data_IF_618169207663
#
_entry.id   IF_618169207663
#
_cell.length_a   1.000
_cell.length_b   1.000
_cell.length_c   1.000
_cell.angle_alpha   90.00
_cell.angle_beta   90.00
_cell.angle_gamma   90.00
#
_symmetry.space_group_name_H-M   'P 1'
#
loop_
_entity.id
_entity.type
_entity.pdbx_description
1 polymer ?
2 polymer ?
3 non-polymer ?
4 water ?
#
# COMPACT_ATOMS: atom_id res chain seq x y z
N UNK A 2 18.58 4.98 -26.23
CA UNK A 2 18.72 4.27 -24.97
C UNK A 2 17.40 4.11 -24.19
N UNK A 3 17.50 3.48 -23.02
CA UNK A 3 16.35 3.31 -22.12
C UNK A 3 16.22 4.54 -21.22
N UNK A 4 15.12 4.63 -20.46
CA UNK A 4 14.92 5.69 -19.49
C UNK A 4 14.03 5.24 -18.35
N UNK A 5 14.16 5.87 -17.19
CA UNK A 5 13.35 5.53 -16.02
C UNK A 5 13.06 6.73 -15.14
N UNK A 6 11.86 6.76 -14.58
CA UNK A 6 11.47 7.81 -13.66
C UNK A 6 11.02 7.17 -12.37
N UNK A 7 11.70 7.50 -11.27
CA UNK A 7 11.33 7.08 -9.93
C UNK A 7 10.57 8.18 -9.20
N UNK A 8 9.30 7.90 -8.87
CA UNK A 8 8.47 8.85 -8.14
C UNK A 8 8.68 8.68 -6.65
N UNK A 9 9.44 9.59 -6.02
CA UNK A 9 9.92 9.38 -4.66
C UNK A 9 8.85 9.42 -3.57
N UNK A 10 7.75 10.14 -3.82
CA UNK A 10 6.60 10.16 -2.90
C UNK A 10 5.42 9.27 -3.32
N UNK A 11 5.61 8.43 -4.32
CA UNK A 11 4.56 7.50 -4.78
C UNK A 11 4.06 6.57 -3.67
N UNK A 12 4.98 5.89 -2.98
CA UNK A 12 4.60 4.94 -1.91
C UNK A 12 3.76 5.61 -0.83
N UNK A 13 4.21 6.78 -0.38
CA UNK A 13 3.47 7.59 0.58
C UNK A 13 2.09 8.02 0.07
N UNK A 14 1.98 8.42 -1.19
CA UNK A 14 0.67 8.74 -1.81
C UNK A 14 -0.25 7.46 -1.82
N UNK A 15 0.29 6.30 -2.16
CA UNK A 15 -0.49 5.03 -2.16
C UNK A 15 -1.04 4.74 -0.77
N UNK A 16 -0.18 4.91 0.24
CA UNK A 16 -0.51 4.58 1.62
C UNK A 16 -1.61 5.51 2.14
N UNK A 17 -1.46 6.80 1.85
CA UNK A 17 -2.52 7.78 2.16
C UNK A 17 -3.85 7.36 1.55
N UNK A 18 -3.82 7.01 0.28
CA UNK A 18 -5.01 6.52 -0.42
C UNK A 18 -5.61 5.24 0.17
N UNK A 19 -4.76 4.31 0.59
CA UNK A 19 -5.24 3.10 1.29
C UNK A 19 -5.93 3.40 2.60
N UNK A 20 -5.42 4.41 3.30
CA UNK A 20 -6.04 4.91 4.52
C UNK A 20 -7.36 5.60 4.28
N UNK A 21 -7.43 6.40 3.21
CA UNK A 21 -8.69 7.02 2.82
C UNK A 21 -9.76 5.95 2.55
N UNK A 22 -9.37 4.87 1.87
CA UNK A 22 -10.27 3.76 1.59
C UNK A 22 -10.73 3.09 2.87
N UNK A 23 -9.81 2.92 3.82
CA UNK A 23 -10.14 2.38 5.14
C UNK A 23 -11.13 3.28 5.86
N UNK A 24 -10.86 4.58 5.92
CA UNK A 24 -11.74 5.53 6.60
C UNK A 24 -13.16 5.58 6.02
N UNK A 25 -13.30 5.25 4.74
CA UNK A 25 -14.61 5.17 4.09
C UNK A 25 -15.20 3.76 4.05
N UNK A 26 -14.44 2.77 4.52
CA UNK A 26 -14.85 1.37 4.57
C UNK A 26 -14.94 0.72 3.19
N UNK A 27 -14.05 1.10 2.29
CA UNK A 27 -14.09 0.63 0.90
C UNK A 27 -13.02 -0.43 0.68
N UNK A 28 -13.47 -1.59 0.21
CA UNK A 28 -12.66 -2.78 -0.10
C UNK A 28 -11.97 -3.41 1.13
N UNK A 29 -12.43 -3.04 2.32
CA UNK A 29 -12.02 -3.68 3.55
C UNK A 29 -12.58 -5.10 3.49
N UNK A 30 -11.73 -6.07 3.83
CA UNK A 30 -12.00 -7.50 3.64
C UNK A 30 -11.73 -8.31 4.89
N UNK A 31 -11.63 -7.65 6.04
CA UNK A 31 -11.52 -8.35 7.30
C UNK A 31 -11.90 -7.39 8.42
N UNK A 32 -12.50 -7.95 9.47
CA UNK A 32 -12.67 -7.23 10.74
C UNK A 32 -11.79 -7.91 11.81
N UNK A 33 -10.99 -7.09 12.48
CA UNK A 33 -10.18 -7.54 13.62
C UNK A 33 -10.97 -7.22 14.89
N UNK A 34 -11.31 -8.27 15.65
CA UNK A 34 -12.03 -8.12 16.89
C UNK A 34 -11.04 -8.14 18.04
N UNK A 35 -11.03 -7.05 18.82
CA UNK A 35 -10.16 -6.90 19.98
C UNK A 35 -11.09 -6.65 21.17
N UNK A 36 -11.33 -7.72 21.94
CA UNK A 36 -12.34 -7.73 23.00
C UNK A 36 -13.69 -7.20 22.47
N UNK A 37 -14.16 -6.05 22.96
CA UNK A 37 -15.46 -5.51 22.57
C UNK A 37 -15.42 -4.59 21.35
N UNK A 38 -14.22 -4.32 20.80
CA UNK A 38 -14.07 -3.39 19.68
C UNK A 38 -13.67 -4.10 18.40
N UNK A 39 -14.00 -3.47 17.28
CA UNK A 39 -13.83 -4.03 15.94
C UNK A 39 -13.09 -3.03 15.09
N UNK A 40 -12.13 -3.51 14.31
CA UNK A 40 -11.36 -2.65 13.42
C UNK A 40 -11.40 -3.23 12.02
N UNK A 41 -12.03 -2.51 11.10
CA UNK A 41 -12.15 -2.92 9.69
C UNK A 41 -10.86 -2.53 8.95
N UNK A 42 -10.38 -3.41 8.07
CA UNK A 42 -9.07 -3.18 7.46
C UNK A 42 -8.87 -4.02 6.20
N UNK A 43 -7.72 -3.80 5.57
CA UNK A 43 -7.30 -4.53 4.39
C UNK A 43 -6.24 -5.54 4.79
N UNK A 44 -6.55 -6.82 4.53
CA UNK A 44 -5.64 -7.92 4.77
C UNK A 44 -4.24 -7.69 4.24
N UNK A 45 -4.15 -7.13 3.05
CA UNK A 45 -2.85 -6.89 2.41
C UNK A 45 -1.96 -5.98 3.25
N UNK A 46 -2.53 -4.94 3.84
CA UNK A 46 -1.76 -3.95 4.62
C UNK A 46 -1.32 -4.57 5.98
N UNK A 47 -2.22 -5.34 6.57
CA UNK A 47 -1.95 -6.03 7.81
C UNK A 47 -0.79 -7.00 7.61
N UNK A 48 -0.86 -7.78 6.54
CA UNK A 48 0.20 -8.72 6.17
C UNK A 48 1.51 -8.02 5.95
N UNK A 49 1.46 -6.89 5.27
CA UNK A 49 2.67 -6.13 4.93
C UNK A 49 3.43 -5.63 6.15
N UNK A 50 2.71 -5.34 7.23
CA UNK A 50 3.29 -4.75 8.42
C UNK A 50 3.46 -5.68 9.63
N UNK A 51 2.78 -6.83 9.67
CA UNK A 51 2.75 -7.66 10.86
C UNK A 51 3.07 -9.10 10.53
N UNK A 52 4.01 -9.67 11.27
CA UNK A 52 4.31 -11.09 11.20
C UNK A 52 3.13 -11.98 11.50
N UNK A 53 2.32 -11.62 12.50
CA UNK A 53 1.18 -12.45 12.90
C UNK A 53 0.15 -12.53 11.77
N UNK A 54 -0.27 -11.36 11.28
CA UNK A 54 -1.22 -11.29 10.19
C UNK A 54 -0.67 -11.96 8.94
N UNK A 55 0.59 -11.71 8.63
CA UNK A 55 1.25 -12.40 7.52
C UNK A 55 1.09 -13.92 7.64
N UNK A 56 1.47 -14.51 8.78
CA UNK A 56 1.26 -15.92 9.03
C UNK A 56 -0.18 -16.38 8.92
N UNK A 57 -1.09 -15.58 9.47
CA UNK A 57 -2.51 -15.96 9.52
C UNK A 57 -3.07 -16.07 8.11
N UNK A 58 -2.83 -15.05 7.29
CA UNK A 58 -3.43 -15.02 5.94
C UNK A 58 -2.57 -15.71 4.89
N UNK A 59 -1.42 -16.26 5.28
CA UNK A 59 -0.63 -17.13 4.40
C UNK A 59 -1.07 -18.59 4.60
N UNK A 60 -1.83 -18.85 5.66
CA UNK A 60 -2.36 -20.17 5.94
C UNK A 60 -3.56 -20.44 5.04
N UNK A 61 -3.50 -21.53 4.27
CA UNK A 61 -4.59 -21.93 3.37
C UNK A 61 -5.93 -22.00 4.11
N UNK A 62 -5.91 -22.65 5.27
CA UNK A 62 -7.11 -22.81 6.12
C UNK A 62 -7.72 -21.49 6.63
N UNK A 63 -6.94 -20.40 6.65
CA UNK A 63 -7.37 -19.10 7.16
C UNK A 63 -7.27 -17.92 6.18
N UNK A 64 -6.85 -18.19 4.93
CA UNK A 64 -6.72 -17.18 3.87
C UNK A 64 -8.01 -16.36 3.73
N UNK A 65 -9.12 -17.05 3.46
CA UNK A 65 -10.43 -16.43 3.18
C UNK A 65 -11.34 -16.30 4.41
N UNK A 66 -10.77 -16.04 5.59
CA UNK A 66 -11.57 -15.72 6.78
C UNK A 66 -11.73 -14.22 6.84
N UNK A 67 -12.92 -13.77 7.19
CA UNK A 67 -13.23 -12.34 7.20
C UNK A 67 -13.33 -11.75 8.61
N UNK A 68 -13.18 -12.57 9.65
CA UNK A 68 -13.13 -12.09 11.02
C UNK A 68 -11.97 -12.76 11.75
N UNK A 69 -11.12 -11.93 12.37
CA UNK A 69 -9.98 -12.43 13.14
C UNK A 69 -10.10 -11.94 14.58
N UNK A 70 -10.15 -12.88 15.50
CA UNK A 70 -10.32 -12.58 16.90
C UNK A 70 -8.98 -12.67 17.61
N UNK A 71 -8.50 -11.53 18.11
CA UNK A 71 -7.21 -11.50 18.82
C UNK A 71 -7.38 -12.02 20.25
N UNK A 72 -6.26 -12.43 20.85
CA UNK A 72 -6.19 -12.80 22.26
C UNK A 72 -6.89 -11.74 23.13
N UNK A 73 -7.71 -12.16 24.13
CA UNK A 73 -8.47 -11.17 24.91
C UNK A 73 -7.66 -10.34 25.91
N UNK A 74 -6.37 -10.67 26.09
CA UNK A 74 -5.43 -9.83 26.85
C UNK A 74 -4.98 -8.57 26.11
N UNK A 75 -5.16 -8.53 24.79
CA UNK A 75 -4.76 -7.37 23.98
C UNK A 75 -5.70 -6.20 24.21
N UNK A 76 -5.16 -5.02 24.46
CA UNK A 76 -6.00 -3.85 24.72
C UNK A 76 -6.35 -3.12 23.39
N UNK A 77 -7.61 -2.67 23.24
CA UNK A 77 -7.99 -2.07 21.95
C UNK A 77 -7.24 -0.80 21.55
N UNK A 78 -6.95 0.07 22.52
CA UNK A 78 -6.25 1.33 22.29
C UNK A 78 -4.86 1.10 21.69
N UNK A 79 -4.18 0.07 22.18
CA UNK A 79 -2.84 -0.30 21.69
C UNK A 79 -2.88 -0.83 20.28
N UNK A 80 -3.87 -1.68 19.98
CA UNK A 80 -4.06 -2.16 18.62
C UNK A 80 -4.39 -1.02 17.65
N UNK A 81 -5.22 -0.08 18.08
CA UNK A 81 -5.57 1.09 17.27
C UNK A 81 -4.35 1.97 16.95
N UNK A 82 -3.47 2.14 17.95
CA UNK A 82 -2.24 2.92 17.74
C UNK A 82 -1.41 2.27 16.63
N UNK A 83 -1.28 0.95 16.69
CA UNK A 83 -0.51 0.22 15.69
C UNK A 83 -1.19 0.12 14.33
N UNK A 84 -2.52 0.01 14.29
CA UNK A 84 -3.28 0.04 13.05
C UNK A 84 -3.08 1.38 12.37
N UNK A 85 -3.23 2.46 13.13
CA UNK A 85 -2.96 3.80 12.61
C UNK A 85 -1.53 3.93 12.08
N UNK A 86 -0.58 3.35 12.79
CA UNK A 86 0.82 3.36 12.32
C UNK A 86 1.00 2.63 10.98
N UNK A 87 0.33 1.50 10.83
CA UNK A 87 0.45 0.69 9.60
C UNK A 87 0.01 1.48 8.39
N UNK A 88 -1.07 2.24 8.56
CA UNK A 88 -1.70 3.00 7.47
C UNK A 88 -1.19 4.45 7.32
N UNK A 89 -0.38 4.95 8.27
CA UNK A 89 0.11 6.35 8.22
C UNK A 89 1.62 6.56 8.31
N UNK A 90 2.36 5.51 8.70
CA UNK A 90 3.76 5.59 9.11
C UNK A 90 4.04 6.32 10.45
N UNK A 91 2.99 6.71 11.16
CA UNK A 91 3.09 7.53 12.38
C UNK A 91 2.76 6.68 13.58
N UNK A 92 3.72 6.57 14.51
CA UNK A 92 3.54 5.85 15.76
C UNK A 92 3.42 6.85 16.90
N UNK A 93 2.20 7.01 17.44
CA UNK A 93 1.96 7.91 18.57
C UNK A 93 2.17 7.18 19.87
N UNK A 94 3.00 7.77 20.73
CA UNK A 94 3.34 7.20 22.02
C UNK A 94 3.19 8.24 23.11
N UNK A 95 2.63 7.81 24.23
CA UNK A 95 2.71 8.53 25.50
C UNK A 95 3.52 7.63 26.43
N UNK A 96 3.95 8.20 27.56
CA UNK A 96 4.56 7.42 28.64
C UNK A 96 3.53 6.50 29.30
N UNK A 97 2.26 6.89 29.26
CA UNK A 97 1.17 6.09 29.82
C UNK A 97 0.68 4.90 29.00
N UNK A 98 1.08 4.80 27.73
CA UNK A 98 0.65 3.67 26.90
C UNK A 98 1.76 2.90 26.17
N UNK A 99 3.02 3.30 26.33
CA UNK A 99 4.12 2.64 25.60
C UNK A 99 4.30 1.16 25.94
N UNK A 100 4.05 0.76 27.20
CA UNK A 100 4.08 -0.66 27.55
C UNK A 100 2.98 -1.42 26.83
N UNK A 101 1.80 -0.81 26.75
CA UNK A 101 0.66 -1.39 26.02
C UNK A 101 0.94 -1.47 24.54
N UNK A 102 1.53 -0.41 23.99
CA UNK A 102 1.91 -0.40 22.58
C UNK A 102 2.95 -1.48 22.33
N UNK A 103 4.04 -1.44 23.10
CA UNK A 103 5.12 -2.44 23.01
C UNK A 103 4.58 -3.88 23.11
N UNK A 104 3.79 -4.14 24.14
CA UNK A 104 3.17 -5.45 24.34
C UNK A 104 2.33 -5.85 23.13
N UNK A 105 1.51 -4.93 22.62
CA UNK A 105 0.73 -5.22 21.43
C UNK A 105 1.62 -5.54 20.22
N UNK A 106 2.66 -4.73 20.02
CA UNK A 106 3.62 -4.93 18.92
C UNK A 106 4.32 -6.27 18.98
N UNK A 107 4.63 -6.73 20.19
CA UNK A 107 5.24 -8.04 20.39
C UNK A 107 4.23 -9.11 19.98
N UNK A 108 2.99 -8.98 20.43
CA UNK A 108 1.95 -9.95 20.05
C UNK A 108 1.71 -10.02 18.51
N UNK A 109 1.66 -8.85 17.88
CA UNK A 109 1.53 -8.75 16.41
C UNK A 109 2.80 -9.09 15.63
N UNK A 110 3.93 -9.24 16.33
CA UNK A 110 5.22 -9.62 15.73
C UNK A 110 5.72 -8.49 14.79
N UNK A 111 5.73 -7.28 15.33
CA UNK A 111 6.18 -6.10 14.62
C UNK A 111 7.45 -5.67 15.31
N UNK A 112 8.53 -6.35 14.98
CA UNK A 112 9.79 -6.31 15.75
C UNK A 112 10.49 -4.97 15.70
N UNK A 113 10.37 -4.27 14.58
CA UNK A 113 11.01 -2.97 14.42
C UNK A 113 10.32 -1.95 15.32
N UNK A 114 9.00 -2.09 15.47
CA UNK A 114 8.23 -1.24 16.40
C UNK A 114 8.55 -1.60 17.85
N UNK A 115 8.55 -2.91 18.15
CA UNK A 115 9.02 -3.42 19.46
C UNK A 115 10.36 -2.78 19.80
N UNK A 116 11.31 -2.78 18.87
CA UNK A 116 12.65 -2.25 19.18
C UNK A 116 12.70 -0.74 19.40
N UNK A 117 11.94 0.00 18.61
CA UNK A 117 11.72 1.44 18.82
C UNK A 117 11.15 1.75 20.21
N UNK A 118 10.15 0.97 20.65
CA UNK A 118 9.64 1.08 22.03
C UNK A 118 10.72 0.81 23.08
N UNK A 119 11.55 -0.20 22.84
CA UNK A 119 12.70 -0.50 23.70
C UNK A 119 13.63 0.69 23.88
N UNK A 120 13.95 1.35 22.79
CA UNK A 120 14.88 2.46 22.81
C UNK A 120 14.30 3.71 23.48
N UNK A 121 13.00 3.92 23.32
CA UNK A 121 12.25 4.99 23.99
C UNK A 121 12.34 4.82 25.50
N UNK A 122 12.07 3.60 25.95
CA UNK A 122 12.13 3.26 27.38
C UNK A 122 13.52 3.56 27.98
N UNK A 123 14.58 3.26 27.25
CA UNK A 123 15.94 3.58 27.69
C UNK A 123 16.21 5.10 27.78
N UNK A 124 15.51 5.90 26.97
CA UNK A 124 15.63 7.36 27.00
C UNK A 124 14.63 8.07 27.94
N UNK A 125 13.94 7.33 28.82
CA UNK A 125 12.99 7.91 29.79
C UNK A 125 13.62 9.05 30.63
N UNK B 3 3.06 13.95 25.15
CA UNK B 3 2.93 13.04 23.97
C UNK B 3 4.18 13.03 23.09
N UNK B 4 4.32 11.94 22.32
CA UNK B 4 5.42 11.78 21.37
C UNK B 4 4.93 11.15 20.06
N UNK B 5 5.68 11.39 18.99
CA UNK B 5 5.34 10.83 17.70
C UNK B 5 6.59 10.46 16.92
N UNK B 6 6.56 9.29 16.28
CA UNK B 6 7.65 8.87 15.42
C UNK B 6 7.07 8.65 14.05
N UNK B 7 7.58 9.39 13.07
CA UNK B 7 7.25 9.18 11.68
C UNK B 7 8.34 8.36 11.01
N UNK B 8 7.98 7.18 10.49
CA UNK B 8 8.91 6.30 9.81
C UNK B 8 8.92 6.62 8.33
N UNK B 9 9.96 7.32 7.87
CA UNK B 9 9.99 7.88 6.52
C UNK B 9 10.10 6.85 5.39
N UNK B 10 10.70 5.68 5.63
CA UNK B 10 10.67 4.59 4.62
C UNK B 10 9.53 3.57 4.82
N UNK B 11 8.60 3.84 5.74
CA UNK B 11 7.47 2.92 5.96
C UNK B 11 6.59 2.67 4.73
N UNK B 12 6.19 3.74 4.05
CA UNK B 12 5.32 3.59 2.88
C UNK B 12 5.99 2.76 1.79
N UNK B 13 7.24 3.11 1.51
CA UNK B 13 8.09 2.38 0.56
C UNK B 13 8.24 0.88 0.93
N UNK B 14 8.43 0.60 2.22
CA UNK B 14 8.48 -0.80 2.70
C UNK B 14 7.15 -1.53 2.51
N UNK B 15 6.05 -0.84 2.80
CA UNK B 15 4.72 -1.42 2.60
C UNK B 15 4.49 -1.74 1.12
N UNK B 16 4.87 -0.81 0.25
CA UNK B 16 4.68 -0.99 -1.18
C UNK B 16 5.51 -2.16 -1.71
N UNK B 17 6.75 -2.24 -1.29
CA UNK B 17 7.60 -3.37 -1.65
C UNK B 17 6.96 -4.71 -1.23
N UNK B 18 6.41 -4.75 -0.02
CA UNK B 18 5.73 -5.95 0.48
C UNK B 18 4.46 -6.29 -0.31
N UNK B 19 3.72 -5.27 -0.77
CA UNK B 19 2.55 -5.52 -1.65
C UNK B 19 2.99 -6.11 -2.98
N UNK B 20 4.10 -5.60 -3.51
CA UNK B 20 4.66 -6.15 -4.74
C UNK B 20 5.18 -7.57 -4.57
N UNK B 21 5.76 -7.87 -3.40
CA UNK B 21 6.19 -9.22 -3.10
C UNK B 21 4.98 -10.16 -3.04
N UNK B 22 3.89 -9.71 -2.42
CA UNK B 22 2.65 -10.48 -2.39
C UNK B 22 2.09 -10.73 -3.77
N UNK B 23 2.13 -9.68 -4.62
CA UNK B 23 1.67 -9.82 -6.01
C UNK B 23 2.54 -10.82 -6.76
N UNK B 24 3.87 -10.74 -6.60
CA UNK B 24 4.76 -11.67 -7.31
C UNK B 24 4.54 -13.13 -6.90
N UNK B 25 4.01 -13.36 -5.71
CA UNK B 25 3.69 -14.71 -5.27
C UNK B 25 2.20 -15.05 -5.38
N UNK B 26 1.42 -14.13 -5.98
CA UNK B 26 -0.01 -14.32 -6.19
C UNK B 26 -0.80 -14.48 -4.88
N UNK B 27 -0.45 -13.68 -3.87
CA UNK B 27 -1.08 -13.82 -2.56
C UNK B 27 -2.09 -12.70 -2.32
N UNK B 28 -3.33 -13.12 -2.07
CA UNK B 28 -4.49 -12.25 -1.89
C UNK B 28 -4.81 -11.34 -3.09
N UNK B 29 -4.32 -11.72 -4.26
CA UNK B 29 -4.70 -11.04 -5.48
C UNK B 29 -6.15 -11.40 -5.65
N UNK B 30 -6.94 -10.42 -6.07
CA UNK B 30 -8.40 -10.50 -6.04
C UNK B 30 -9.07 -9.98 -7.31
N UNK B 31 -8.29 -9.64 -8.34
CA UNK B 31 -8.84 -9.25 -9.62
C UNK B 31 -7.84 -9.62 -10.70
N UNK B 32 -8.39 -10.03 -11.84
CA UNK B 32 -7.63 -10.27 -13.05
C UNK B 32 -7.99 -9.15 -14.04
N UNK B 33 -7.00 -8.39 -14.48
CA UNK B 33 -7.21 -7.41 -15.52
C UNK B 33 -6.86 -8.05 -16.84
N UNK B 34 -7.82 -8.03 -17.77
CA UNK B 34 -7.63 -8.63 -19.08
C UNK B 34 -7.32 -7.51 -20.05
N UNK B 35 -6.22 -7.65 -20.78
CA UNK B 35 -5.77 -6.65 -21.75
C UNK B 35 -5.45 -7.43 -23.01
N UNK B 36 -6.39 -7.40 -23.97
CA UNK B 36 -6.37 -8.28 -25.13
C UNK B 36 -6.18 -9.75 -24.68
N UNK B 37 -5.10 -10.41 -25.11
CA UNK B 37 -4.88 -11.81 -24.81
C UNK B 37 -4.18 -12.06 -23.46
N UNK B 38 -3.80 -10.98 -22.76
CA UNK B 38 -3.00 -11.08 -21.52
C UNK B 38 -3.84 -10.85 -20.26
N UNK B 39 -3.54 -11.62 -19.22
CA UNK B 39 -4.14 -11.47 -17.91
C UNK B 39 -3.08 -10.91 -16.94
N UNK B 40 -3.48 -9.98 -16.09
CA UNK B 40 -2.61 -9.42 -15.06
C UNK B 40 -3.34 -9.58 -13.74
N UNK B 41 -2.72 -10.25 -12.78
CA UNK B 41 -3.27 -10.38 -11.44
C UNK B 41 -2.77 -9.27 -10.56
N UNK B 42 -3.67 -8.76 -9.72
CA UNK B 42 -3.37 -7.62 -8.88
C UNK B 42 -4.37 -7.52 -7.72
N UNK B 43 -4.11 -6.53 -6.89
CA UNK B 43 -4.92 -6.19 -5.74
C UNK B 43 -5.78 -4.97 -6.06
N UNK B 44 -7.10 -5.12 -5.98
CA UNK B 44 -8.02 -4.02 -6.27
C UNK B 44 -7.63 -2.74 -5.53
N UNK B 45 -7.18 -2.87 -4.28
CA UNK B 45 -6.85 -1.69 -3.46
C UNK B 45 -5.73 -0.87 -4.05
N UNK B 46 -4.74 -1.53 -4.66
CA UNK B 46 -3.59 -0.84 -5.22
C UNK B 46 -4.00 -0.15 -6.53
N UNK B 47 -4.85 -0.82 -7.30
CA UNK B 47 -5.36 -0.28 -8.55
C UNK B 47 -6.18 0.99 -8.30
N UNK B 48 -7.08 0.93 -7.34
CA UNK B 48 -7.92 2.07 -6.95
C UNK B 48 -7.07 3.24 -6.47
N UNK B 49 -6.02 2.94 -5.72
CA UNK B 49 -5.16 3.96 -5.15
C UNK B 49 -4.39 4.71 -6.21
N UNK B 50 -4.07 4.05 -7.33
CA UNK B 50 -3.24 4.65 -8.36
C UNK B 50 -3.98 5.13 -9.60
N UNK B 51 -5.21 4.67 -9.80
CA UNK B 51 -5.92 4.96 -11.04
C UNK B 51 -7.36 5.46 -10.84
N UNK B 52 -7.67 6.57 -11.53
CA UNK B 52 -9.02 7.13 -11.51
C UNK B 52 -10.08 6.16 -12.01
N UNK B 53 -9.74 5.35 -13.01
CA UNK B 53 -10.68 4.43 -13.67
C UNK B 53 -10.98 3.23 -12.78
N UNK B 54 -9.92 2.59 -12.28
CA UNK B 54 -10.12 1.49 -11.34
C UNK B 54 -10.84 1.97 -10.10
N UNK B 55 -10.52 3.17 -9.64
CA UNK B 55 -11.24 3.72 -8.51
C UNK B 55 -12.73 3.77 -8.77
N UNK B 56 -13.10 4.25 -9.97
CA UNK B 56 -14.48 4.30 -10.41
C UNK B 56 -15.09 2.92 -10.61
N UNK B 57 -14.34 2.01 -11.22
CA UNK B 57 -14.85 0.66 -11.43
C UNK B 57 -15.17 0.02 -10.08
N UNK B 58 -14.23 0.06 -9.14
CA UNK B 58 -14.40 -0.72 -7.88
C UNK B 58 -15.18 -0.02 -6.78
N UNK B 59 -15.57 1.24 -7.03
CA UNK B 59 -16.55 1.93 -6.20
C UNK B 59 -18.00 1.76 -6.73
N UNK B 60 -18.12 1.29 -7.97
CA UNK B 60 -19.41 1.05 -8.59
C UNK B 60 -20.06 -0.18 -7.95
N UNK B 61 -21.23 0.00 -7.34
CA UNK B 61 -22.00 -1.09 -6.73
C UNK B 61 -22.18 -2.32 -7.63
N UNK B 62 -22.41 -2.09 -8.92
CA UNK B 62 -22.57 -3.16 -9.89
C UNK B 62 -21.27 -3.92 -10.25
N UNK B 63 -20.11 -3.31 -9.97
CA UNK B 63 -18.82 -3.89 -10.33
C UNK B 63 -17.85 -4.18 -9.18
N UNK B 64 -18.23 -3.85 -7.95
CA UNK B 64 -17.35 -4.00 -6.78
C UNK B 64 -16.89 -5.45 -6.58
N UNK B 65 -17.83 -6.39 -6.62
CA UNK B 65 -17.56 -7.82 -6.37
C UNK B 65 -17.26 -8.68 -7.63
N UNK B 66 -16.83 -8.05 -8.73
CA UNK B 66 -16.32 -8.76 -9.90
C UNK B 66 -14.80 -9.01 -9.79
N UNK B 67 -14.38 -10.19 -10.24
CA UNK B 67 -12.99 -10.63 -10.12
C UNK B 67 -12.21 -10.65 -11.45
N UNK B 68 -12.86 -10.26 -12.54
CA UNK B 68 -12.21 -10.10 -13.85
C UNK B 68 -12.74 -8.79 -14.44
N UNK B 69 -11.82 -7.94 -14.91
CA UNK B 69 -12.16 -6.71 -15.60
C UNK B 69 -11.50 -6.78 -16.97
N UNK B 70 -12.29 -6.57 -18.02
CA UNK B 70 -11.82 -6.49 -19.40
C UNK B 70 -11.63 -5.02 -19.73
N UNK B 71 -10.40 -4.62 -20.05
CA UNK B 71 -10.16 -3.28 -20.54
C UNK B 71 -10.53 -3.17 -22.02
N UNK B 72 -10.71 -1.94 -22.48
CA UNK B 72 -10.90 -1.64 -23.89
C UNK B 72 -9.87 -2.42 -24.74
N UNK B 73 -10.31 -3.06 -25.85
CA UNK B 73 -9.39 -3.88 -26.65
C UNK B 73 -8.34 -3.12 -27.47
N UNK B 74 -8.38 -1.77 -27.47
CA UNK B 74 -7.33 -0.94 -28.07
C UNK B 74 -6.09 -0.80 -27.17
N UNK B 75 -6.20 -1.16 -25.89
CA UNK B 75 -5.13 -0.91 -24.92
C UNK B 75 -4.00 -1.90 -25.12
N UNK B 76 -2.78 -1.39 -25.02
CA UNK B 76 -1.55 -2.15 -25.21
C UNK B 76 -1.28 -2.99 -23.94
N UNK B 77 -0.92 -4.29 -24.09
CA UNK B 77 -0.50 -5.07 -22.91
C UNK B 77 0.85 -4.62 -22.31
N UNK B 78 1.82 -4.29 -23.16
CA UNK B 78 3.14 -3.80 -22.73
C UNK B 78 3.01 -2.48 -21.96
N UNK B 79 2.15 -1.61 -22.45
CA UNK B 79 1.88 -0.32 -21.81
C UNK B 79 1.19 -0.48 -20.49
N UNK B 80 0.20 -1.38 -20.42
CA UNK B 80 -0.47 -1.63 -19.17
C UNK B 80 0.50 -2.22 -18.14
N UNK B 81 1.33 -3.16 -18.59
CA UNK B 81 2.36 -3.75 -17.75
C UNK B 81 3.33 -2.70 -17.20
N UNK B 82 3.76 -1.75 -18.04
CA UNK B 82 4.66 -0.70 -17.56
C UNK B 82 4.02 0.10 -16.41
N UNK B 83 2.76 0.48 -16.58
CA UNK B 83 2.03 1.20 -15.54
C UNK B 83 1.68 0.36 -14.30
N UNK B 84 1.39 -0.93 -14.48
CA UNK B 84 1.14 -1.83 -13.34
C UNK B 84 2.42 -1.96 -12.47
N UNK B 85 3.56 -2.16 -13.11
CA UNK B 85 4.87 -2.15 -12.44
C UNK B 85 5.14 -0.85 -11.67
N UNK B 86 4.77 0.26 -12.29
CA UNK B 86 4.89 1.57 -11.68
C UNK B 86 4.03 1.67 -10.42
N UNK B 87 2.81 1.14 -10.49
CA UNK B 87 1.87 1.24 -9.36
C UNK B 87 2.45 0.59 -8.11
N UNK B 88 3.13 -0.55 -8.32
CA UNK B 88 3.62 -1.38 -7.23
C UNK B 88 5.08 -1.12 -6.85
N UNK B 89 5.78 -0.28 -7.62
CA UNK B 89 7.22 0.02 -7.42
C UNK B 89 7.65 1.50 -7.43
N UNK B 90 6.81 2.39 -7.93
CA UNK B 90 7.10 3.80 -8.11
C UNK B 90 8.04 4.12 -9.29
N UNK B 91 8.40 3.10 -10.07
CA UNK B 91 9.35 3.23 -11.15
C UNK B 91 8.62 3.05 -12.48
N UNK B 92 8.64 4.11 -13.29
CA UNK B 92 8.09 4.12 -14.63
C UNK B 92 9.23 3.94 -15.66
N UNK B 93 9.28 2.75 -16.27
CA UNK B 93 10.29 2.47 -17.28
C UNK B 93 9.77 2.87 -18.66
N UNK B 94 10.51 3.75 -19.32
CA UNK B 94 10.11 4.31 -20.60
C UNK B 94 11.18 4.09 -21.65
N UNK B 95 10.73 3.76 -22.86
CA UNK B 95 11.53 3.87 -24.07
C UNK B 95 10.85 4.92 -24.93
N UNK B 96 11.59 5.48 -25.89
CA UNK B 96 11.00 6.39 -26.87
C UNK B 96 10.01 5.64 -27.79
N UNK B 97 10.23 4.34 -27.97
CA UNK B 97 9.31 3.50 -28.73
C UNK B 97 7.95 3.25 -28.10
N UNK B 98 7.87 3.30 -26.76
CA UNK B 98 6.61 3.01 -26.05
C UNK B 98 6.02 4.15 -25.23
N UNK B 99 6.67 5.31 -25.19
CA UNK B 99 6.17 6.43 -24.38
C UNK B 99 4.75 6.88 -24.78
N UNK B 100 4.45 6.86 -26.08
CA UNK B 100 3.12 7.22 -26.56
C UNK B 100 2.11 6.17 -26.12
N UNK B 101 2.44 4.88 -26.24
CA UNK B 101 1.61 3.79 -25.71
C UNK B 101 1.39 3.91 -24.19
N UNK B 102 2.47 4.23 -23.47
CA UNK B 102 2.39 4.41 -22.02
C UNK B 102 1.49 5.60 -21.73
N UNK B 103 1.77 6.74 -22.36
CA UNK B 103 0.93 7.93 -22.18
C UNK B 103 -0.54 7.63 -22.49
N UNK B 104 -0.79 7.03 -23.64
CA UNK B 104 -2.14 6.64 -24.04
C UNK B 104 -2.80 5.75 -23.00
N UNK B 105 -2.07 4.74 -22.53
CA UNK B 105 -2.61 3.84 -21.51
C UNK B 105 -2.86 4.59 -20.19
N UNK B 106 -1.90 5.43 -19.80
CA UNK B 106 -2.07 6.33 -18.64
C UNK B 106 -3.29 7.23 -18.75
N UNK B 107 -3.52 7.79 -19.94
CA UNK B 107 -4.70 8.58 -20.22
C UNK B 107 -5.96 7.73 -20.01
N UNK B 108 -6.02 6.56 -20.65
CA UNK B 108 -7.16 5.66 -20.45
C UNK B 108 -7.39 5.25 -18.97
N UNK B 109 -6.32 4.99 -18.22
CA UNK B 109 -6.46 4.66 -16.79
C UNK B 109 -6.67 5.87 -15.88
N UNK B 110 -6.62 7.08 -16.44
CA UNK B 110 -6.87 8.30 -15.69
C UNK B 110 -5.78 8.45 -14.62
N UNK B 111 -4.54 8.37 -15.10
CA UNK B 111 -3.35 8.52 -14.28
C UNK B 111 -2.70 9.82 -14.75
N UNK B 112 -3.35 10.91 -14.39
CA UNK B 112 -3.07 12.23 -14.97
C UNK B 112 -1.71 12.79 -14.59
N UNK B 113 -1.24 12.46 -13.39
CA UNK B 113 0.10 12.91 -12.97
C UNK B 113 1.17 12.19 -13.78
N UNK B 114 0.96 10.91 -14.07
CA UNK B 114 1.84 10.15 -14.95
C UNK B 114 1.78 10.68 -16.39
N UNK B 115 0.56 10.92 -16.88
CA UNK B 115 0.38 11.53 -18.20
C UNK B 115 1.20 12.81 -18.30
N UNK B 116 1.09 13.68 -17.30
CA UNK B 116 1.73 15.00 -17.36
C UNK B 116 3.22 14.90 -17.29
N UNK B 117 3.73 13.89 -16.57
CA UNK B 117 5.16 13.60 -16.52
C UNK B 117 5.69 13.20 -17.90
N UNK B 118 4.97 12.35 -18.60
CA UNK B 118 5.34 12.01 -19.99
C UNK B 118 5.28 13.23 -20.92
N UNK B 119 4.32 14.10 -20.66
CA UNK B 119 4.09 15.31 -21.45
C UNK B 119 5.30 16.23 -21.35
N UNK B 120 5.87 16.35 -20.14
CA UNK B 120 7.07 17.17 -19.93
C UNK B 120 8.31 16.63 -20.64
N UNK B 121 8.44 15.30 -20.70
CA UNK B 121 9.59 14.66 -21.34
C UNK B 121 9.58 14.82 -22.85
N UNK B 122 8.42 14.60 -23.45
CA UNK B 122 8.25 14.79 -24.90
C UNK B 122 8.70 16.18 -25.38
N UNK B 123 8.51 17.20 -24.55
CA UNK B 123 9.08 18.53 -24.80
C UNK B 123 10.62 18.53 -24.72
N UNK B 124 11.16 17.94 -23.65
CA UNK B 124 12.61 17.85 -23.45
C UNK B 124 13.21 16.69 -24.24
N UNK C 1 7.44 18.39 27.77
CA UNK C 1 8.66 17.84 27.17
C UNK C 1 8.37 16.68 26.19
N UNK C 2 7.50 16.94 25.22
CA UNK C 2 7.21 16.01 24.13
C UNK C 2 8.15 16.18 22.95
N UNK C 3 8.09 15.25 22.02
CA UNK C 3 8.94 15.29 20.82
C UNK C 3 8.31 14.67 19.58
N UNK C 4 8.85 15.06 18.42
CA UNK C 4 8.45 14.50 17.13
C UNK C 4 9.71 14.03 16.43
N UNK C 5 9.76 12.75 16.05
CA UNK C 5 10.96 12.17 15.43
C UNK C 5 10.67 11.69 14.03
N UNK C 6 11.45 12.15 13.05
CA UNK C 6 11.47 11.53 11.74
C UNK C 6 12.64 10.60 11.68
N UNK C 7 12.35 9.31 11.48
CA UNK C 7 13.33 8.25 11.55
C UNK C 7 13.27 7.44 10.27
N UNK C 8 14.42 7.23 9.62
CA UNK C 8 14.51 6.58 8.31
C UNK C 8 14.88 5.09 8.31
N UNK C 9 14.86 4.45 9.48
CA UNK C 9 15.17 3.03 9.62
C UNK C 9 14.00 2.17 9.18
N UNK C 10 14.24 0.89 8.94
CA UNK C 10 13.19 -0.03 8.55
C UNK C 10 12.12 -0.05 9.63
N UNK C 11 10.87 -0.16 9.22
CA UNK C 11 9.74 -0.06 10.13
C UNK C 11 8.97 -1.34 10.31
N UNK C 12 9.11 -2.27 9.37
CA UNK C 12 8.26 -3.46 9.31
C UNK C 12 9.09 -4.56 8.68
N UNK C 13 8.64 -5.81 8.83
CA UNK C 13 9.33 -6.93 8.22
C UNK C 13 9.35 -6.79 6.70
N UNK C 14 10.25 -7.53 6.05
CA UNK C 14 10.32 -7.59 4.59
C UNK C 14 9.72 -8.93 4.20
N UNK C 15 8.77 -8.94 3.27
CA UNK C 15 8.17 -10.19 2.77
C UNK C 15 9.13 -10.74 1.71
N UNK C 16 9.57 -12.01 1.84
CA UNK C 16 10.54 -12.53 0.87
C UNK C 16 9.96 -12.76 -0.54
N UNK C 17 10.85 -12.83 -1.52
CA UNK C 17 10.52 -13.22 -2.89
C UNK C 17 10.08 -14.68 -2.92
N UNK D 1 22.23 10.15 -24.30
CA UNK D 1 20.81 10.09 -24.66
C UNK D 1 19.95 9.14 -23.80
N UNK D 2 20.31 8.97 -22.53
CA UNK D 2 19.56 8.11 -21.60
C UNK D 2 19.62 8.64 -20.18
N UNK D 3 18.49 8.63 -19.49
CA UNK D 3 18.41 9.23 -18.14
C UNK D 3 17.58 8.51 -17.09
N UNK D 4 17.98 8.70 -15.84
CA UNK D 4 17.24 8.22 -14.69
C UNK D 4 16.82 9.44 -13.89
N UNK D 5 15.51 9.60 -13.69
CA UNK D 5 14.97 10.77 -13.01
C UNK D 5 14.34 10.40 -11.69
N UNK D 6 14.73 11.10 -10.62
CA UNK D 6 14.03 11.03 -9.34
C UNK D 6 13.18 12.28 -9.22
N UNK D 7 11.88 12.09 -9.10
CA UNK D 7 10.92 13.17 -9.14
C UNK D 7 10.07 13.08 -7.87
N UNK D 8 9.86 14.21 -7.20
CA UNK D 8 9.20 14.22 -5.88
C UNK D 8 7.82 14.89 -5.88
N UNK D 9 7.26 15.13 -7.06
CA UNK D 9 5.89 15.62 -7.18
C UNK D 9 4.90 14.48 -7.04
N UNK D 10 3.64 14.81 -6.80
CA UNK D 10 2.59 13.81 -6.58
C UNK D 10 2.51 12.89 -7.80
N UNK D 11 2.33 11.60 -7.56
CA UNK D 11 2.37 10.62 -8.65
C UNK D 11 1.01 10.12 -9.12
N UNK D 12 -0.02 10.30 -8.31
CA UNK D 12 -1.32 9.64 -8.51
C UNK D 12 -2.38 10.54 -7.91
N UNK D 13 -3.63 10.29 -8.28
CA UNK D 13 -4.73 11.01 -7.67
C UNK D 13 -4.77 10.83 -6.16
N UNK D 14 -5.45 11.75 -5.50
CA UNK D 14 -5.68 11.71 -4.07
C UNK D 14 -7.12 11.26 -3.90
N UNK D 15 -7.35 10.20 -3.14
CA UNK D 15 -8.72 9.77 -2.85
C UNK D 15 -9.23 10.68 -1.72
N UNK D 16 -10.42 11.29 -1.89
CA UNK D 16 -10.90 12.25 -0.90
C UNK D 16 -11.32 11.61 0.42
N UNK D 17 -11.25 12.41 1.50
CA UNK D 17 -11.81 12.03 2.80
C UNK D 17 -13.30 11.68 2.70
#
# INVERSE_FOLDING_TARGET
>A
GPDSQIQFTRHASDVLLNLNRLRSRDILTDVVIVVSREQFRAHKTVLMACSGLFYSIFTDQLKRNLSVINLDPEINPEGFNILLDFMYTSRLNLREGNIMAVMATAMYLQMEHVVDTCRKFIKASE
>B
GPDSQIQFTRHASDVLLNLNRLRSRDILTDVVIVVSREQFRAHKTVLMACSGLFYSIFTDQLKRNLSVINLDPEINPEGFNILLDFMYTSRLNLREGNIMAVMATAMYLQMEHVVDTCRKFIKASE
>C
PGGFLCWDGRSIHEIPR
>D
PGGFLCWDGRSIHEIPR
#
